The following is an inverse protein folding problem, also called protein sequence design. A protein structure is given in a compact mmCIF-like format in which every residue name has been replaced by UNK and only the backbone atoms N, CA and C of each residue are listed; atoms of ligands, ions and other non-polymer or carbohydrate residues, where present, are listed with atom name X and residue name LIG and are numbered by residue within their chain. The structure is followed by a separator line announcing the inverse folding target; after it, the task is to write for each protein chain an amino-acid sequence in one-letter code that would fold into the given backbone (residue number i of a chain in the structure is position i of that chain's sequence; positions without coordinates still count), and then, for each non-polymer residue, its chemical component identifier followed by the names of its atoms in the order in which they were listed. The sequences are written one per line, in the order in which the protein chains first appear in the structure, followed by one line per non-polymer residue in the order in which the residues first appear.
data_IF_160320886909
#
_entry.id   IF_160320886909
#
_cell.length_a   1.000
_cell.length_b   1.000
_cell.length_c   1.000
_cell.angle_alpha   90.00
_cell.angle_beta   90.00
_cell.angle_gamma   90.00
#
_symmetry.space_group_name_H-M   'P 1'
#
loop_
_entity.id
_entity.type
_entity.pdbx_description
1 polymer ?
#
# COMPACT_ATOMS: atom_id res chain seq x y z
N UNK A 1 21.75 -25.28 5.49
CA UNK A 1 21.42 -24.19 4.24
C UNK A 1 19.50 -24.19 5.01
N UNK A 2 18.56 -25.56 5.22
CA UNK A 2 17.51 -25.40 5.32
C UNK A 2 17.18 -24.53 6.80
N UNK A 3 17.64 -25.17 7.64
CA UNK A 3 17.51 -24.52 9.32
C UNK A 3 18.42 -22.75 9.22
N UNK A 4 18.93 -22.43 8.34
CA UNK A 4 19.32 -21.12 8.16
C UNK A 4 18.49 -20.30 7.71
N UNK A 5 17.27 -21.06 6.89
CA UNK A 5 16.07 -20.31 5.80
C UNK A 5 15.10 -20.05 7.32
N UNK A 6 14.96 -21.30 7.98
CA UNK A 6 13.77 -21.06 9.36
C UNK A 6 13.89 -20.18 10.31
N UNK A 7 15.38 -20.29 10.60
CA UNK A 7 15.93 -19.30 12.08
C UNK A 7 15.67 -17.89 11.60
N UNK A 8 16.33 -17.81 10.29
CA UNK A 8 15.98 -16.27 10.02
C UNK A 8 14.20 -15.83 9.46
N UNK A 9 13.55 -16.80 9.15
CA UNK A 9 12.22 -16.47 9.02
C UNK A 9 11.68 -16.35 10.49
N UNK A 10 12.26 -17.23 11.66
CA UNK A 10 11.70 -16.41 12.82
C UNK A 10 11.89 -15.50 13.33
N UNK A 11 13.27 -15.03 13.35
CA UNK A 11 13.50 -14.08 13.52
C UNK A 11 13.18 -12.96 13.26
N UNK A 12 12.39 -12.62 11.72
CA UNK A 12 12.16 -11.60 10.57
C UNK A 12 10.58 -11.49 11.59
N UNK A 13 9.36 -12.89 11.76
CA UNK A 13 8.60 -12.90 12.30
C UNK A 13 8.45 -12.36 13.76
N UNK A 14 9.37 -12.34 15.09
CA UNK A 14 9.82 -12.34 16.17
C UNK A 14 10.22 -10.33 15.72
N UNK A 15 10.88 -10.31 15.25
CA UNK A 15 11.11 -8.73 14.99
C UNK A 15 9.63 -8.01 14.92
N UNK A 16 9.13 -8.15 13.43
CA UNK A 16 7.69 -7.64 13.47
C UNK A 16 6.95 -7.99 14.43
N UNK A 17 6.45 -8.87 15.34
CA UNK A 17 5.87 -9.23 16.06
C UNK A 17 6.48 -7.93 17.80
N UNK A 18 7.61 -7.57 17.47
CA UNK A 18 7.79 -7.26 18.79
C UNK A 18 7.38 -5.55 18.49
N UNK A 19 7.70 -4.87 16.94
CA UNK A 19 8.00 -3.72 16.77
C UNK A 19 6.18 -3.31 16.56
N UNK A 20 5.42 -4.20 15.92
CA UNK A 20 3.86 -3.97 16.27
C UNK A 20 3.14 -4.03 17.30
N UNK A 21 3.85 -5.06 18.53
CA UNK A 21 3.36 -4.99 20.06
C UNK A 21 3.85 -3.19 20.53
N UNK A 22 5.01 -3.13 20.25
CA UNK A 22 5.64 -1.67 20.63
C UNK A 22 4.73 -0.70 20.28
N UNK A 23 4.44 -0.64 18.78
CA UNK A 23 3.19 0.08 18.27
C UNK A 23 1.62 0.50 18.62
N UNK A 24 0.91 -1.08 19.23
CA UNK A 24 -0.38 -1.15 19.94
C UNK A 24 0.10 -0.45 21.55
N UNK A 25 1.09 -0.30 22.13
CA UNK A 25 1.62 0.20 23.06
C UNK A 25 1.51 1.59 23.30
N UNK A 26 1.90 2.46 22.46
CA UNK A 26 2.49 3.35 22.03
C UNK A 26 2.28 4.29 21.14
N UNK A 27 1.16 4.88 20.76
CA UNK A 27 0.79 5.57 20.00
C UNK A 27 1.98 6.64 18.87
N UNK A 28 2.94 7.24 20.04
CA UNK A 28 3.71 8.13 18.97
C UNK A 28 4.69 7.21 18.69
N UNK A 29 4.49 6.19 18.85
CA UNK A 29 5.55 4.88 18.46
C UNK A 29 5.36 4.79 17.23
N UNK A 30 3.88 4.65 16.85
CA UNK A 30 2.93 3.94 15.69
C UNK A 30 3.36 5.16 14.88
N UNK A 31 2.91 6.68 15.14
CA UNK A 31 2.79 7.65 14.16
C UNK A 31 4.28 7.88 13.42
N UNK A 32 5.76 7.73 14.35
CA UNK A 32 6.44 8.01 13.88
C UNK A 32 7.02 7.23 13.21
N UNK A 33 6.58 5.68 12.72
CA UNK A 33 7.00 4.79 11.72
C UNK A 33 5.96 4.24 10.64
N UNK A 34 4.77 4.49 10.93
CA UNK A 34 3.47 4.54 9.41
C UNK A 34 4.42 5.56 8.70
N UNK A 35 3.67 4.42 7.06
CA UNK A 35 3.48 4.98 6.54
C UNK A 35 2.67 6.04 5.87
N UNK A 36 3.01 7.51 5.97
CA UNK A 36 2.36 8.56 5.52
C UNK A 36 2.75 9.87 4.56
N UNK A 37 1.75 9.88 3.64
CA UNK A 37 2.32 10.71 2.02
C UNK A 37 2.44 11.70 2.51
N UNK A 38 2.62 12.55 3.36
CA UNK A 38 2.93 14.17 3.86
C UNK A 38 3.98 13.68 3.87
N UNK A 39 4.58 12.85 5.38
CA UNK A 39 5.60 13.01 5.89
C UNK A 39 7.05 12.29 4.86
N UNK A 40 6.82 11.56 4.03
CA UNK A 40 7.62 10.56 2.72
C UNK A 40 7.84 11.83 2.16
N UNK A 41 6.70 12.44 1.69
CA UNK A 41 7.17 13.61 0.57
C UNK A 41 7.86 15.19 0.76
N UNK A 42 6.87 15.34 2.14
CA UNK A 42 7.55 16.93 2.31
C UNK A 42 8.43 16.71 3.44
N UNK A 43 8.42 15.88 4.43
CA UNK A 43 9.39 15.74 5.35
C UNK A 43 10.62 15.30 4.97
N UNK A 44 10.24 14.52 3.79
CA UNK A 44 11.80 13.58 3.22
C UNK A 44 11.94 11.92 4.08
N UNK A 45 11.27 11.94 4.50
CA UNK A 45 11.01 10.62 6.06
C UNK A 45 10.75 9.26 5.25
N UNK A 46 11.62 8.74 4.30
CA UNK A 46 11.81 7.55 3.17
C UNK A 46 12.05 6.30 4.42
N UNK A 47 12.26 6.04 5.27
CA UNK A 47 12.39 5.36 5.95
C UNK A 47 10.80 5.00 6.27
N UNK A 48 9.99 5.57 6.24
CA UNK A 48 8.88 4.79 6.44
C UNK A 48 8.15 3.83 5.56
N UNK A 49 8.67 4.06 3.98
CA UNK A 49 8.90 3.23 3.16
C UNK A 49 9.25 1.80 3.23
N UNK A 50 10.13 1.58 4.63
CA UNK A 50 10.08 -0.22 5.09
C UNK A 50 9.43 0.24 6.76
N UNK A 51 9.92 1.41 7.32
CA UNK A 51 9.40 0.92 8.89
C UNK A 51 8.08 0.47 9.06
N UNK A 52 6.93 1.14 8.07
CA UNK A 52 5.76 0.31 8.36
C UNK A 52 5.37 -0.62 7.93
N UNK A 53 6.24 -1.60 7.02
CA UNK A 53 5.98 -2.92 6.52
C UNK A 53 6.05 -3.38 8.29
N UNK A 54 6.56 -3.55 9.28
CA UNK A 54 6.60 -4.03 10.75
C UNK A 54 5.85 -3.43 11.97
N UNK A 55 4.74 -3.05 11.35
CA UNK A 55 3.91 -2.04 12.33
C UNK A 55 2.21 -2.92 11.22
N UNK A 56 1.51 -3.23 12.53
CA UNK A 56 0.03 -3.92 12.20
C UNK A 56 -0.90 -2.95 12.57
N UNK A 57 -2.14 -2.85 12.23
CA UNK A 57 -3.37 -2.19 13.70
C UNK A 57 -4.04 -3.10 14.27
N UNK A 58 -3.83 -3.86 14.40
CA UNK A 58 -4.62 -5.27 15.32
C UNK A 58 -3.38 -5.94 15.13
N UNK A 59 -3.92 -7.27 16.15
CA UNK A 59 -3.02 -8.33 16.62
C UNK A 59 -3.66 -9.37 15.20
N UNK A 60 -5.41 -9.23 14.88
CA UNK A 60 -5.72 -10.05 13.71
C UNK A 60 -4.86 -9.78 12.69
N UNK A 61 -4.69 -8.56 12.21
CA UNK A 61 -3.99 -8.33 11.01
C UNK A 61 -1.95 -8.74 11.24
N UNK A 62 -1.63 -8.66 12.27
CA UNK A 62 -0.38 -9.12 12.38
C UNK A 62 -0.23 -10.83 11.93
N UNK A 63 -1.21 -11.34 13.02
CA UNK A 63 -1.05 -12.76 13.21
C UNK A 63 -1.33 -13.28 11.36
N UNK A 64 -2.49 -12.72 10.40
CA UNK A 64 -2.72 -13.17 9.25
C UNK A 64 -1.27 -13.35 8.61
N UNK A 65 -0.65 -12.09 8.71
CA UNK A 65 0.28 -11.64 7.77
C UNK A 65 1.78 -12.44 8.23
N UNK A 66 1.90 -12.91 9.40
CA UNK A 66 2.63 -14.07 9.92
C UNK A 66 2.23 -15.32 9.60
N UNK A 67 1.20 -15.69 9.17
CA UNK A 67 0.72 -17.02 8.99
C UNK A 67 1.26 -17.32 7.60
N UNK A 68 0.57 -16.33 6.88
CA UNK A 68 0.73 -16.29 5.30
C UNK A 68 2.71 -16.18 5.22
N UNK A 69 3.42 -15.20 5.60
CA UNK A 69 4.50 -15.20 5.65
C UNK A 69 5.06 -16.80 5.68
N UNK A 70 5.05 -17.15 6.60
CA UNK A 70 5.25 -18.67 7.20
C UNK A 70 5.25 -19.47 6.40
N UNK A 71 4.10 -20.04 5.47
CA UNK A 71 3.27 -20.81 4.56
C UNK A 71 3.86 -20.58 3.48
N UNK A 72 4.11 -19.00 2.75
CA UNK A 72 4.71 -19.38 1.54
C UNK A 72 5.78 -19.13 1.56
N UNK A 73 6.76 -18.80 2.53
CA UNK A 73 8.17 -18.52 2.46
C UNK A 73 9.18 -19.81 2.55
N UNK A 74 8.52 -20.82 3.01
CA UNK A 74 9.47 -21.87 3.72
C UNK A 74 10.29 -22.24 2.10
N UNK A 75 9.43 -22.62 1.83
CA UNK A 75 9.67 -22.83 0.17
C UNK A 75 10.02 -22.13 -0.76
N UNK A 76 10.18 -20.58 -0.42
CA UNK A 76 10.90 -19.63 -1.37
C UNK A 76 12.57 -19.52 -0.79
N UNK A 77 12.65 -19.31 0.25
CA UNK A 77 13.99 -19.87 1.46
C UNK A 77 14.78 -20.99 1.05
N UNK A 78 13.92 -21.89 0.75
CA UNK A 78 14.57 -23.37 0.32
C UNK A 78 15.41 -23.34 -1.42
N UNK A 79 14.28 -22.79 -1.97
CA UNK A 79 14.62 -22.83 -3.64
C UNK A 79 15.77 -21.76 -3.72
N UNK A 80 15.07 -20.31 -3.36
CA UNK A 80 16.33 -19.45 -3.68
C UNK A 80 17.38 -19.35 -2.93
N UNK A 81 17.41 -19.31 -1.24
CA UNK A 81 18.26 -18.99 -0.07
C UNK A 81 17.99 -17.65 0.38
N UNK A 82 18.54 -17.79 1.64
CA UNK A 82 18.18 -16.52 2.21
C UNK A 82 18.23 -15.56 2.04
N UNK A 83 19.22 -14.89 1.04
CA UNK A 83 19.57 -14.05 0.53
C UNK A 83 18.82 -13.19 -0.70
N UNK A 84 18.20 -13.93 -1.23
CA UNK A 84 17.49 -13.82 -2.32
C UNK A 84 16.10 -13.77 -1.84
N UNK A 85 15.77 -14.78 -0.80
CA UNK A 85 13.66 -14.68 -0.41
C UNK A 85 14.03 -12.97 0.77
N UNK A 86 14.95 -12.40 1.15
CA UNK A 86 15.45 -11.43 1.71
C UNK A 86 14.91 -9.94 0.91
N UNK A 87 15.70 -10.19 -0.74
CA UNK A 87 15.66 -9.66 -1.64
C UNK A 87 14.02 -9.67 -2.07
N UNK A 88 13.77 -10.35 -2.13
CA UNK A 88 11.85 -10.79 -2.45
C UNK A 88 11.31 -9.92 -1.56
N UNK A 89 11.73 -10.18 -0.02
CA UNK A 89 10.59 -9.97 0.95
C UNK A 89 11.34 -8.00 0.89
N UNK A 90 11.80 -7.74 0.96
CA UNK A 90 12.16 -6.20 1.24
C UNK A 90 11.97 -5.64 -0.32
N UNK A 91 12.02 -5.94 -0.61
CA UNK A 91 12.51 -5.35 -2.51
C UNK A 91 10.75 -4.99 -2.84
N UNK A 92 9.97 -6.49 -2.94
CA UNK A 92 8.33 -6.28 -2.38
C UNK A 92 7.74 -5.25 -1.75
N UNK A 93 8.16 -5.18 -0.46
CA UNK A 93 7.94 -4.28 0.62
C UNK A 93 8.08 -2.62 0.28
N UNK A 94 8.82 -2.48 -0.51
CA UNK A 94 9.78 -1.19 -1.18
C UNK A 94 9.20 -0.69 -2.17
N UNK A 95 8.96 -1.65 -3.05
CA UNK A 95 8.39 -1.13 -4.40
C UNK A 95 6.76 -1.44 -4.40
N UNK A 96 6.09 -2.14 -3.29
CA UNK A 96 4.50 -1.87 -2.94
C UNK A 96 4.10 -0.73 -2.72
N UNK A 97 5.09 -0.36 -1.41
CA UNK A 97 4.74 0.53 -0.79
C UNK A 97 5.42 2.36 -1.58
N UNK A 98 6.52 2.20 -2.63
CA UNK A 98 6.32 3.06 -3.74
C UNK A 98 5.01 3.00 -4.73
N UNK A 99 4.75 2.03 -5.43
CA UNK A 99 3.37 2.32 -5.86
C UNK A 99 2.83 2.76 -5.01
N UNK A 100 2.11 2.43 -3.77
CA UNK A 100 1.41 3.31 -2.96
C UNK A 100 1.49 4.76 -2.80
N UNK A 101 2.45 5.29 -2.80
CA UNK A 101 2.93 6.23 -2.74
C UNK A 101 2.86 7.32 -3.92
N UNK A 102 2.80 6.53 -5.23
CA UNK A 102 2.62 6.51 -6.47
C UNK A 102 1.31 7.21 -6.50
N UNK A 103 0.11 6.27 -6.42
CA UNK A 103 -0.73 6.38 -6.80
C UNK A 103 -1.44 7.55 -5.60
N UNK A 104 -1.10 7.71 -4.23
CA UNK A 104 -1.92 8.67 -3.46
C UNK A 104 -0.85 9.77 -2.90
N UNK A 105 -0.20 10.17 -4.16
CA UNK A 105 1.11 10.90 -3.82
C UNK A 105 0.49 12.65 -3.77
N UNK A 106 -1.04 12.91 -4.24
CA UNK A 106 -1.51 13.89 -4.00
C UNK A 106 -2.97 13.89 -2.70
N UNK A 107 -2.82 12.51 -2.26
CA UNK A 107 -3.34 12.43 -0.82
C UNK A 107 -2.65 12.82 0.95
N UNK A 108 -2.30 13.96 1.06
CA UNK A 108 -1.71 13.72 1.76
C UNK A 108 -1.85 13.42 3.73
N UNK A 109 -2.96 12.97 4.07
CA UNK A 109 -3.16 12.63 4.90
C UNK A 109 -3.45 10.89 4.45
N UNK A 110 -3.56 10.31 3.65
CA UNK A 110 -3.26 8.93 3.06
C UNK A 110 -1.93 8.16 4.39
N UNK A 111 -2.39 7.27 4.91
CA UNK A 111 -1.28 6.46 5.54
C UNK A 111 -2.13 4.90 5.61
N UNK A 112 -0.58 3.94 5.48
CA UNK A 112 -0.59 2.56 6.11
C UNK A 112 0.29 2.03 6.77
N UNK A 113 -0.01 0.73 7.03
CA UNK A 113 1.15 0.01 7.58
C UNK A 113 0.90 -1.55 7.58
N UNK A 114 1.58 -2.49 7.54
CA UNK A 114 1.13 -4.09 7.57
C UNK A 114 2.56 -4.54 6.35
N UNK A 115 2.96 -5.82 6.87
CA UNK A 115 4.17 -6.74 6.04
C UNK A 115 3.58 -6.76 4.91
N UNK A 116 2.59 -6.73 4.59
CA UNK A 116 1.40 -7.11 3.52
C UNK A 116 1.99 -7.32 2.19
N UNK A 117 2.42 -5.98 2.18
CA UNK A 117 2.99 -5.60 0.43
C UNK A 117 4.40 -6.72 -0.03
N UNK A 118 4.89 -6.78 1.15
CA UNK A 118 6.34 -7.73 1.14
C UNK A 118 6.02 -9.09 1.37
N UNK A 119 4.54 -9.36 2.11
CA UNK A 119 3.77 -10.94 1.95
C UNK A 119 3.30 -11.05 1.04
N UNK A 120 3.07 -10.54 0.03
CA UNK A 120 2.28 -10.67 -1.08
C UNK A 120 3.46 -10.09 -2.29
N UNK A 121 4.36 -10.34 -1.97
CA UNK A 121 5.56 -10.28 -3.04
C UNK A 121 6.19 -11.51 -2.75
N UNK A 122 6.14 -12.18 -1.47
CA UNK A 122 6.43 -13.62 -1.31
C UNK A 122 5.64 -15.16 -1.87
N UNK A 123 4.36 -14.58 -1.30
CA UNK A 123 2.97 -15.63 -2.21
C UNK A 123 3.38 -15.94 -3.70
N UNK A 124 3.60 -14.68 -4.06
CA UNK A 124 3.87 -14.67 -5.62
C UNK A 124 4.95 -15.11 -6.19
N UNK A 125 6.04 -14.70 -5.61
CA UNK A 125 7.28 -16.10 -5.59
C UNK A 125 7.27 -17.18 -5.45
N UNK A 126 6.31 -17.31 -4.54
CA UNK A 126 5.84 -19.13 -4.37
C UNK A 126 5.36 -19.65 -5.67
N UNK A 127 4.09 -19.02 -6.52
CA UNK A 127 3.47 -19.49 -7.12
C UNK A 127 4.52 -19.24 -8.79
N UNK A 128 5.21 -18.68 -8.17
CA UNK A 128 6.21 -18.49 -10.20
C UNK A 128 6.76 -19.83 -10.00
N UNK A 129 7.77 -20.67 -9.09
CA UNK A 129 8.27 -21.50 -8.77
C UNK A 129 7.58 -22.90 -8.68
N UNK A 130 6.16 -22.75 -7.88
CA UNK A 130 5.15 -23.59 -7.43
C UNK A 130 3.75 -23.38 -8.21
N UNK A 131 3.48 -23.27 -9.16
CA UNK A 131 2.12 -22.50 -9.51
C UNK A 131 1.04 -23.90 -9.22
N UNK A 132 1.49 -25.27 -9.42
CA UNK A 132 0.38 -26.08 -9.17
C UNK A 132 0.21 -26.54 -7.70
N UNK A 133 1.30 -26.00 -6.93
CA UNK A 133 1.17 -26.24 -5.05
C UNK A 133 -0.78 -25.76 -4.89
N UNK A 134 -1.07 -27.04 -3.98
CA UNK A 134 -2.40 -26.73 -3.62
C UNK A 134 -2.41 -26.30 -2.60
N UNK A 135 -2.92 -25.60 -2.49
CA UNK A 135 -3.89 -24.34 -1.11
C UNK A 135 -4.65 -25.32 -0.46
N UNK A 136 -4.77 -25.14 0.95
CA UNK A 136 -5.86 -25.88 1.43
C UNK A 136 -6.30 -24.74 2.34
N UNK A 137 -7.84 -24.46 2.62
CA UNK A 137 -8.15 -23.57 3.67
C UNK A 137 -9.11 -24.23 4.81
N UNK A 138 -8.83 -24.27 6.25
CA UNK A 138 -8.98 -25.30 7.25
C UNK A 138 -10.94 -25.55 6.77
N UNK A 139 -11.52 -24.57 6.79
CA UNK A 139 -12.84 -24.73 6.33
C UNK A 139 -13.71 -25.04 4.92
N UNK A 140 -12.55 -25.06 4.32
CA UNK A 140 -12.80 -25.67 2.82
C UNK A 140 -12.71 -26.74 2.52
N UNK A 141 -13.56 -27.71 2.06
CA UNK A 141 -13.24 -28.99 2.11
C UNK A 141 -12.53 -29.70 0.33
N UNK A 142 -12.42 -28.55 -0.34
CA UNK A 142 -11.67 -27.94 -1.33
C UNK A 142 -10.05 -27.48 -1.34
N UNK A 143 -9.45 -28.13 -2.34
CA UNK A 143 -7.87 -27.38 -2.59
C UNK A 143 -8.08 -26.86 -3.65
N UNK A 144 -7.42 -25.48 -4.16
CA UNK A 144 -7.12 -24.71 -5.40
C UNK A 144 -5.44 -24.51 -5.56
N UNK A 145 -5.08 -24.87 -6.56
CA UNK A 145 -4.04 -24.77 -7.15
C UNK A 145 -4.24 -23.01 -7.09
N UNK A 146 -2.33 -22.86 -6.58
CA UNK A 146 -1.73 -21.59 -6.21
C UNK A 146 -1.62 -20.32 -7.27
N UNK A 147 -1.88 -20.64 -8.43
CA UNK A 147 -1.94 -19.96 -9.79
C UNK A 147 -3.53 -19.26 -9.85
N UNK A 148 -4.60 -20.25 -9.39
CA UNK A 148 -6.08 -19.46 -8.95
C UNK A 148 -6.16 -18.75 -8.05
N UNK A 149 -5.56 -19.22 -6.66
CA UNK A 149 -5.45 -18.59 -5.53
C UNK A 149 -4.76 -16.63 -6.38
N UNK A 150 -3.71 -16.86 -6.77
CA UNK A 150 -3.11 -15.53 -7.13
C UNK A 150 -3.44 -15.13 -8.30
N UNK A 151 -4.41 -15.18 -9.16
CA UNK A 151 -5.38 -14.70 -9.96
C UNK A 151 -6.37 -13.74 -8.85
N UNK A 152 -7.06 -14.54 -8.73
CA UNK A 152 -7.87 -14.24 -7.42
C UNK A 152 -7.93 -13.19 -6.34
N UNK A 153 -6.42 -13.27 -6.06
CA UNK A 153 -5.76 -12.26 -5.15
C UNK A 153 -5.92 -10.86 -5.79
N UNK A 154 -5.19 -10.91 -6.94
CA UNK A 154 -5.39 -10.27 -8.59
C UNK A 154 -5.66 -9.08 -8.55
N UNK A 155 -7.41 -9.77 -8.65
CA UNK A 155 -8.67 -9.32 -8.89
C UNK A 155 -9.13 -9.29 -7.71
N UNK A 156 -9.01 -9.16 -6.85
CA UNK A 156 -9.72 -8.47 -5.30
C UNK A 156 -9.01 -7.65 -5.52
N UNK A 157 -7.62 -7.50 -5.15
CA UNK A 157 -6.78 -5.93 -4.94
C UNK A 157 -7.12 -5.01 -6.34
N UNK A 158 -7.62 -5.05 -7.39
CA UNK A 158 -7.66 -4.63 -8.55
C UNK A 158 -9.06 -3.94 -8.14
N UNK A 159 -10.42 -4.91 -7.35
CA UNK A 159 -11.47 -4.31 -6.88
C UNK A 159 -11.42 -3.35 -5.60
N UNK A 160 -10.39 -3.81 -5.00
CA UNK A 160 -10.33 -3.13 -3.65
C UNK A 160 -9.64 -1.86 -3.85
N UNK A 161 -8.58 -1.46 -4.88
CA UNK A 161 -8.25 -0.52 -5.20
C UNK A 161 -9.05 0.38 -5.97
N UNK A 162 -10.14 -0.27 -6.71
CA UNK A 162 -11.35 0.52 -7.36
C UNK A 162 -12.50 0.78 -6.35
N UNK A 163 -12.48 0.51 -5.37
CA UNK A 163 -13.61 0.30 -4.48
C UNK A 163 -13.51 1.47 -3.44
N UNK A 164 -12.37 1.13 -2.84
CA UNK A 164 -11.59 2.24 -1.40
C UNK A 164 -12.28 1.76 -0.52
N UNK A 165 -13.48 0.87 -0.41
CA UNK A 165 -14.35 0.96 0.66
C UNK A 165 -13.80 0.06 1.92
N UNK A 166 -12.48 -0.53 1.96
CA UNK A 166 -11.68 -0.79 3.02
C UNK A 166 -10.37 -0.54 3.56
N UNK A 167 -10.08 -0.21 4.55
CA UNK A 167 -8.48 0.49 4.97
C UNK A 167 -7.52 -0.54 4.84
N UNK A 168 -7.58 -1.17 3.82
CA UNK A 168 -6.51 -2.12 3.18
C UNK A 168 -5.41 -1.18 2.19
N UNK A 169 -4.57 -2.07 1.89
CA UNK A 169 -3.45 -0.69 1.18
C UNK A 169 -3.23 -1.74 -0.18
N UNK A 170 -4.26 -2.05 -0.66
CA UNK A 170 -4.68 -2.96 -2.15
C UNK A 170 -3.54 -2.33 -3.16
N UNK A 171 -2.67 -1.59 -3.50
CA UNK A 171 -2.29 -0.86 -4.22
C UNK A 171 -0.68 -1.61 -3.46
N UNK A 172 -0.35 -1.57 -2.09
CA UNK A 172 0.97 -2.43 -1.80
C UNK A 172 0.72 -3.29 -2.18
N UNK A 173 -0.36 -4.37 -2.37
CA UNK A 173 -0.22 -5.52 -2.09
C UNK A 173 -0.08 -5.95 -3.75
N UNK A 174 -0.84 -5.48 -4.45
CA UNK A 174 -0.50 -5.45 -6.29
C UNK A 174 0.48 -5.23 -6.81
N UNK A 175 1.29 -4.00 -6.15
CA UNK A 175 2.92 -3.55 -6.18
C UNK A 175 3.86 -4.42 -5.70
N UNK A 176 3.79 -5.03 -4.79
CA UNK A 176 4.66 -6.42 -3.72
C UNK A 176 4.49 -7.27 -4.36
N UNK A 177 2.85 -8.00 -5.26
CA UNK A 177 2.89 -9.05 -6.24
C UNK A 177 3.58 -8.78 -6.78
N UNK A 178 3.33 -8.21 -8.05
CA UNK A 178 4.54 -7.76 -9.23
C UNK A 178 5.82 -7.65 -9.12
N UNK A 179 6.12 -7.23 -7.90
CA UNK A 179 7.66 -6.71 -7.27
C UNK A 179 7.93 -8.27 -7.06
N UNK A 180 7.70 -9.13 -6.68
CA UNK A 180 7.76 -10.46 -6.29
C UNK A 180 7.79 -11.37 -7.79
N UNK A 181 7.04 -11.39 -8.54
CA UNK A 181 7.37 -11.98 -9.97
C UNK A 181 8.53 -11.33 -10.64
N UNK A 182 8.80 -10.45 -10.29
CA UNK A 182 9.96 -9.88 -11.53
C UNK A 182 10.99 -9.79 -10.60
N UNK A 183 10.67 -9.88 -9.64
CA UNK A 183 12.54 -10.35 -9.08
C UNK A 183 12.80 -11.65 -8.88
N UNK A 184 11.73 -12.37 -8.82
CA UNK A 184 11.51 -14.26 -9.23
C UNK A 184 12.27 -14.15 -10.40
N UNK A 185 12.08 -13.73 -11.45
CA UNK A 185 12.39 -13.75 -12.86
C UNK A 185 13.99 -13.63 -13.37
N UNK A 186 14.33 -12.21 -12.12
CA UNK A 186 15.44 -11.74 -12.81
C UNK A 186 16.40 -12.98 -11.30
N UNK A 187 15.97 -13.42 -10.64
CA UNK A 187 17.31 -13.97 -9.77
C UNK A 187 17.09 -15.53 -10.74
N UNK A 188 15.69 -16.50 -11.35
CA UNK A 188 15.61 -17.69 -11.88
C UNK A 188 15.59 -17.23 -12.74
N UNK A 189 16.24 -16.81 -14.44
CA UNK A 189 15.31 -16.77 -15.36
C UNK A 189 14.17 -17.91 -16.29
N UNK A 190 14.68 -18.99 -15.71
CA UNK A 190 14.33 -20.33 -16.25
C UNK A 190 13.02 -20.13 -16.30
N UNK A 191 12.32 -20.10 -14.37
CA UNK A 191 11.05 -20.25 -14.19
C UNK A 191 10.01 -19.54 -15.10
N UNK A 192 10.38 -18.73 -16.04
CA UNK A 192 9.61 -17.88 -17.54
C UNK A 192 9.07 -18.79 -18.58
N UNK A 193 10.68 -20.07 -18.75
CA UNK A 193 10.01 -21.07 -19.59
C UNK A 193 9.30 -22.35 -18.99
N UNK A 194 9.62 -22.49 -17.92
CA UNK A 194 8.10 -23.41 -17.48
C UNK A 194 6.88 -23.47 -17.07
N UNK A 195 6.81 -22.04 -16.49
CA UNK A 195 5.72 -21.60 -15.57
C UNK A 195 5.28 -19.89 -16.27
N UNK A 196 5.22 -19.90 -17.42
CA UNK A 196 4.96 -18.70 -18.66
C UNK A 196 3.41 -18.45 -18.49
N UNK A 197 3.16 -19.42 -18.35
CA UNK A 197 1.27 -19.54 -18.50
C UNK A 197 0.77 -18.96 -17.18
N UNK A 198 1.05 -19.46 -15.50
CA UNK A 198 0.65 -18.52 -14.36
C UNK A 198 1.49 -17.45 -14.50
N UNK A 199 2.01 -17.03 -14.94
CA UNK A 199 2.77 -15.74 -14.51
C UNK A 199 1.93 -14.98 -15.53
N UNK A 200 1.87 -14.93 -16.52
CA UNK A 200 1.29 -13.74 -17.74
C UNK A 200 -0.21 -14.20 -17.12
N UNK A 201 -0.74 -15.15 -16.59
CA UNK A 201 -2.41 -14.95 -15.96
C UNK A 201 -2.54 -14.03 -14.80
N UNK A 202 -1.59 -14.17 -14.14
CA UNK A 202 -1.42 -13.08 -12.79
C UNK A 202 -1.17 -11.96 -13.03
N UNK A 203 0.16 -11.12 -13.87
CA UNK A 203 0.93 -10.28 -14.16
C UNK A 203 0.07 -9.58 -15.52
N UNK A 204 -0.61 -9.92 -16.39
CA UNK A 204 -1.16 -8.94 -17.60
C UNK A 204 -2.39 -8.37 -17.02
N UNK A 205 -3.66 -8.97 -15.91
CA UNK A 205 -4.47 -8.16 -15.48
C UNK A 205 -4.46 -7.07 -14.65
N UNK A 206 -2.87 -7.17 -13.66
CA UNK A 206 -2.25 -6.10 -12.72
C UNK A 206 -1.65 -5.15 -13.39
N UNK A 207 -0.69 -5.49 -14.60
CA UNK A 207 -0.07 -4.45 -15.14
C UNK A 207 -0.60 -3.78 -16.30
N UNK A 208 -1.69 -4.25 -16.79
CA UNK A 208 -2.81 -3.57 -17.70
C UNK A 208 -3.85 -2.70 -17.01
N UNK A 209 -4.07 -3.10 -15.51
CA UNK A 209 -5.06 -2.33 -14.52
C UNK A 209 -3.81 -1.16 -14.04
N UNK A 210 -2.74 -1.35 -13.92
CA UNK A 210 -1.53 -0.52 -13.58
C UNK A 210 -1.43 0.59 -14.97
N UNK A 211 -1.60 0.44 -15.89
CA UNK A 211 -1.26 1.30 -17.55
C UNK A 211 -2.64 2.00 -17.08
N UNK A 212 -3.81 1.38 -16.94
CA UNK A 212 -5.14 2.33 -17.32
C UNK A 212 -4.69 3.46 -16.10
N UNK A 213 -4.92 2.87 -15.25
CA UNK A 213 -4.91 4.02 -14.12
C UNK A 213 -3.71 5.10 -14.33
N UNK A 214 -2.47 4.40 -14.60
CA UNK A 214 -1.45 5.83 -15.47
C UNK A 214 -2.33 6.81 -16.10
N UNK A 215 -2.79 6.43 -17.14
CA UNK A 215 -2.92 6.61 -18.39
C UNK A 215 -4.34 7.53 -18.38
N UNK A 216 -5.05 7.11 -17.47
CA UNK A 216 -6.97 7.47 -17.23
C UNK A 216 -6.90 7.40 -15.40
N UNK A 217 -6.93 8.27 -15.01
CA UNK A 217 -6.99 8.07 -13.48
C UNK A 217 -8.18 8.17 -12.91
N UNK A 218 -9.32 8.87 -13.72
CA UNK A 218 -10.44 8.52 -14.09
C UNK A 218 -10.86 7.59 -13.92
N UNK A 219 -10.40 6.32 -13.98
CA UNK A 219 -11.18 4.95 -13.84
C UNK A 219 -10.65 4.71 -12.77
N UNK A 220 -9.90 5.32 -12.07
CA UNK A 220 -10.14 5.12 -10.20
C UNK A 220 -11.37 5.58 -10.15
N UNK A 221 -12.10 5.86 -9.62
CA UNK A 221 -13.55 5.94 -8.76
C UNK A 221 -13.30 6.51 -7.53
N UNK A 222 -11.86 7.42 -7.60
CA UNK A 222 -11.77 7.71 -6.00
C UNK A 222 -12.73 9.26 -6.20
N UNK A 223 -13.85 9.17 -4.72
CA UNK A 223 -14.50 10.48 -4.18
C UNK A 223 -13.41 11.71 -5.20
N UNK A 224 -13.91 12.23 -5.63
CA UNK A 224 -13.68 13.63 -6.63
C UNK A 224 -12.73 14.53 -6.31
N UNK A 225 -11.96 14.06 -4.94
CA UNK A 225 -10.53 14.60 -4.71
C UNK A 225 -9.43 14.85 -5.88
N UNK A 226 -9.25 14.24 -6.14
CA UNK A 226 -8.35 13.77 -7.85
C UNK A 226 -8.44 14.17 -8.86
N UNK A 227 -10.11 14.64 -9.07
CA UNK A 227 -10.42 15.86 -9.89
C UNK A 227 -10.25 17.13 -9.91
N UNK A 228 -10.90 17.60 -9.02
CA UNK A 228 -11.38 18.62 -8.37
C UNK A 228 -10.17 20.15 -8.63
N UNK A 229 -8.94 19.08 -8.38
CA UNK A 229 -7.33 20.20 -8.00
C UNK A 229 -7.07 20.94 -9.46
N UNK A 230 -8.09 19.95 -10.69
CA UNK A 230 -7.10 20.56 -12.00
C UNK A 230 -7.84 21.32 -12.81
N UNK A 231 -9.57 20.89 -12.77
CA UNK A 231 -10.26 21.69 -13.15
C UNK A 231 -11.46 22.86 -12.70
N UNK A 232 -11.76 22.16 -11.23
CA UNK A 232 -12.68 22.11 -10.39
C UNK A 232 -12.12 24.22 -9.42
N UNK A 233 -11.14 23.91 -9.25
CA UNK A 233 -10.49 24.41 -8.51
C UNK A 233 -9.81 26.07 -9.35
N UNK A 234 -10.04 26.24 -10.52
CA UNK A 234 -9.94 27.23 -11.57
C UNK A 234 -11.45 27.37 -12.33
N UNK A 235 -12.29 26.77 -11.96
CA UNK A 235 -13.72 27.46 -12.40
C UNK A 235 -14.61 27.33 -11.33
N UNK A 236 -14.60 26.73 -10.01
CA UNK A 236 -15.11 27.01 -8.83
C UNK A 236 -14.78 28.94 -7.92
N UNK A 237 -15.47 29.77 -8.15
CA UNK A 237 -16.10 30.95 -7.44
C UNK A 237 -14.65 31.19 -6.95
N UNK A 238 -13.86 32.34 -7.79
CA UNK A 238 -13.27 33.69 -6.78
C UNK A 238 -14.17 34.02 -5.92
N UNK A 239 -14.58 33.46 -4.99
CA UNK A 239 -15.63 33.45 -3.67
C UNK A 239 -14.83 35.13 -3.56
N UNK A 240 -14.77 35.52 -3.15
CA UNK A 240 -14.56 37.13 -2.48
C UNK A 240 -14.91 37.35 -1.57
N UNK A 241 -14.33 36.77 -0.43
CA UNK A 241 -14.20 35.94 0.80
C UNK A 241 -13.83 37.26 1.44
N UNK A 242 -13.55 38.14 1.27
CA UNK A 242 -13.71 40.15 1.85
C UNK A 242 -14.95 40.34 1.82
N UNK A 243 -16.13 40.33 0.84
CA UNK A 243 -17.14 40.43 0.95
C UNK A 243 -18.17 39.97 1.49
N UNK A 244 -17.62 38.46 2.61
CA UNK A 244 -18.55 38.14 3.50
C UNK A 244 -18.26 38.13 4.85
N UNK A 245 -19.15 38.31 5.95
CA UNK A 245 -18.98 38.09 7.19
C UNK A 245 -17.87 37.35 7.43
N UNK A 246 -17.18 37.30 8.68
CA UNK A 246 -16.10 36.46 8.84
C UNK A 246 -16.49 34.73 9.33
N UNK A 247 -17.88 34.60 10.49
CA UNK A 247 -18.14 33.60 10.27
C UNK A 247 -18.58 32.77 9.27
N UNK A 248 -19.21 33.24 8.02
CA UNK A 248 -19.77 32.86 6.76
C UNK A 248 -18.56 32.27 5.70
N UNK A 249 -17.40 33.22 5.60
CA UNK A 249 -16.18 33.60 5.02
C UNK A 249 -15.15 31.97 6.09
N UNK A 250 -15.50 32.20 7.21
CA UNK A 250 -14.84 31.12 7.99
C UNK A 250 -15.12 29.60 7.26
N UNK A 251 -16.34 29.60 7.68
CA UNK A 251 -17.33 28.20 7.18
C UNK A 251 -17.37 27.70 6.12
N UNK A 252 -17.19 28.55 5.12
CA UNK A 252 -16.81 28.53 3.36
C UNK A 252 -15.42 27.67 3.43
N UNK A 253 -14.93 28.46 3.88
CA UNK A 253 -13.12 28.13 4.06
C UNK A 253 -12.66 26.94 4.58
N UNK A 254 -13.38 26.58 5.65
CA UNK A 254 -13.59 25.20 6.07
C UNK A 254 -13.97 23.74 5.67
N UNK A 255 -15.25 24.14 5.03
CA UNK A 255 -15.71 23.22 3.76
C UNK A 255 -15.24 23.01 2.86
N UNK A 256 -14.47 24.50 2.37
CA UNK A 256 -12.96 24.24 1.22
C UNK A 256 -11.96 23.08 1.86
N UNK A 257 -11.85 23.48 2.63
CA UNK A 257 -10.39 22.93 3.27
C UNK A 257 -10.70 21.57 3.40
N UNK A 258 -12.00 21.13 4.06
CA UNK A 258 -12.67 19.54 3.85
C UNK A 258 -12.69 19.05 2.69
N UNK A 259 -13.30 20.07 1.76
CA UNK A 259 -13.56 19.23 0.18
C UNK A 259 -11.96 18.73 -0.71
N UNK A 260 -10.94 19.98 -0.01
CA UNK A 260 -9.79 20.06 -1.21
C UNK A 260 -8.69 20.05 -0.49
N UNK A 261 -8.80 20.04 1.18
CA UNK A 261 -7.41 20.02 2.09
C UNK A 261 -6.97 21.18 1.80
N UNK A 262 -5.94 21.62 2.73
CA UNK A 262 -5.40 22.82 3.62
C UNK A 262 -4.89 23.26 2.22
N UNK A 263 -3.09 21.95 2.07
CA UNK A 263 -2.45 22.56 0.66
C UNK A 263 -2.70 23.23 -0.11
N UNK A 264 -4.36 22.47 -0.76
CA UNK A 264 -4.96 23.23 -2.07
C UNK A 264 -5.45 24.09 -2.11
N UNK A 265 -5.36 24.84 -0.92
CA UNK A 265 -6.43 26.36 -1.00
C UNK A 265 -5.28 27.40 -1.70
N UNK A 266 -5.65 28.63 -2.35
CA UNK A 266 -4.87 29.26 -2.78
C UNK A 266 -3.92 30.17 -1.69
N UNK A 267 -2.97 30.80 -2.26
CA UNK A 267 -2.32 31.66 -0.96
C UNK A 267 -3.30 32.93 -0.06
N UNK A 268 -3.99 33.11 -1.34
CA UNK A 268 -5.04 34.43 -0.64
C UNK A 268 -5.81 33.60 0.26
N UNK A 269 -6.65 32.28 0.27
CA UNK A 269 -7.23 31.31 0.71
C UNK A 269 -6.40 30.89 2.14
N UNK A 270 -5.52 30.70 2.12
CA UNK A 270 -4.73 30.29 3.29
C UNK A 270 -4.46 31.68 4.11
N UNK A 271 -3.77 33.12 3.61
CA UNK A 271 -4.10 33.55 4.43
C UNK A 271 -5.33 34.50 4.86
N UNK A 272 -6.17 34.59 4.66
CA UNK A 272 -7.55 34.84 5.08
C UNK A 272 -8.25 33.97 5.92
N UNK A 273 -7.83 32.52 5.76
CA UNK A 273 -7.87 31.58 6.59
C UNK A 273 -7.21 31.52 8.19
N UNK A 274 -5.73 31.99 8.31
CA UNK A 274 -5.11 32.28 9.18
C UNK A 274 -5.64 33.48 9.98
N UNK A 275 -6.05 34.60 9.92
CA UNK A 275 -6.74 36.16 9.53
C UNK A 275 -8.08 35.50 10.50
N UNK A 276 -8.47 34.66 10.09
CA UNK A 276 -9.98 34.76 10.90
C UNK A 276 -9.75 33.42 12.06
N UNK A 277 -8.77 32.64 11.74
CA UNK A 277 -8.75 31.74 13.27
C UNK A 277 -7.72 32.56 14.33
N UNK A 278 -7.09 33.22 14.12
CA UNK A 278 -6.66 34.63 14.78
C UNK A 278 -7.44 35.20 15.60
N UNK A 279 -8.25 35.59 14.98
CA UNK A 279 -10.17 35.99 15.24
C UNK A 279 -10.51 36.08 16.45
N UNK A 280 -10.34 34.07 16.73
CA UNK A 280 -11.10 33.42 16.84
C UNK A 280 -10.36 33.06 18.54
N UNK A 281 -8.99 32.93 18.40
CA UNK A 281 -8.22 32.73 19.54
C UNK A 281 -8.22 34.50 20.72
N UNK A 282 -8.63 35.64 19.99
CA UNK A 282 -8.27 36.63 20.76
C UNK A 282 -9.60 37.09 21.37
#
# INVERSE_FOLDING_TARGET
MAILVEVSLWVLITITTIVSWQGFRNPAYFDKYLFEVEKITIDKQYYRLLSAGFLHTSWLHLIFNMVALYIFSVGVGHILGIVNFFTVYLGSMLIGNLLALYIHRRHEDYSAVGASGAVSGVIFSSICFMPQAEISFYFIPYTIPAWAFGLFFVLVSIYGIKKQADNIGHEAHLGGALAGIVISIFLSPHILKLNYFPILLMSVPAITFLLLIAYYPSMLLLPNHWYLTTKTAKETLKTNYDDLDDETALNELLEKVSAVGYYNLSKQEKKKLEELAKKIES
#
